data_IF_399729049646
#
_entry.id   IF_399729049646
#
_cell.length_a   1.000
_cell.length_b   1.000
_cell.length_c   1.000
_cell.angle_alpha   90.00
_cell.angle_beta   90.00
_cell.angle_gamma   90.00
#
_symmetry.space_group_name_H-M   'P 1'
#
loop_
_entity.id
_entity.type
_entity.pdbx_description
1 polymer ?
#
# COMPACT_ATOMS: atom_id res chain seq x y z
N UNK A 1 7.23 -7.32 20.62
CA UNK A 1 6.39 -7.71 19.43
C UNK A 1 6.49 -8.87 18.99
N UNK A 2 5.57 -9.66 18.52
CA UNK A 2 5.63 -11.30 18.47
C UNK A 2 4.93 -11.11 16.67
N UNK A 3 5.98 -11.28 15.79
CA UNK A 3 5.59 -12.00 14.39
C UNK A 3 5.14 -13.66 13.90
N UNK A 4 3.88 -13.05 13.56
CA UNK A 4 3.06 -14.44 13.31
C UNK A 4 3.11 -14.64 11.69
N UNK A 5 2.96 -15.56 11.51
CA UNK A 5 2.60 -15.97 9.93
C UNK A 5 1.35 -16.41 9.59
N UNK A 6 0.47 -15.79 9.08
CA UNK A 6 -1.16 -16.78 8.89
C UNK A 6 -0.93 -17.39 7.12
N UNK A 7 -1.80 -18.76 7.61
CA UNK A 7 -1.95 -19.73 6.48
C UNK A 7 -2.54 -19.03 5.17
N UNK A 8 -4.01 -18.61 5.58
CA UNK A 8 -5.05 -18.17 4.96
C UNK A 8 -5.35 -16.98 4.39
N UNK A 9 -5.62 -16.26 3.17
CA UNK A 9 -5.86 -15.24 3.15
C UNK A 9 -7.58 -14.70 4.02
N UNK A 10 -7.54 -13.25 4.02
CA UNK A 10 -8.97 -12.78 4.79
C UNK A 10 -9.80 -12.62 3.35
N UNK A 11 -10.95 -13.31 3.73
CA UNK A 11 -11.89 -13.40 2.61
C UNK A 11 -12.49 -11.71 2.28
N UNK A 12 -12.51 -11.25 3.42
CA UNK A 12 -13.24 -9.75 3.29
C UNK A 12 -12.68 -8.57 2.93
N UNK A 13 -11.40 -8.78 3.49
CA UNK A 13 -10.14 -7.84 2.53
C UNK A 13 -9.97 -8.15 1.03
N UNK A 14 -10.49 -9.75 0.56
CA UNK A 14 -9.43 -9.84 -0.47
C UNK A 14 -10.67 -9.57 -1.51
N UNK A 15 -11.81 -9.51 -1.06
CA UNK A 15 -13.15 -9.36 -2.07
C UNK A 15 -13.22 -7.93 -2.12
N UNK A 16 -13.25 -7.36 -0.88
CA UNK A 16 -13.20 -5.74 -0.91
C UNK A 16 -12.38 -5.38 -2.30
N UNK A 17 -10.94 -6.03 -2.25
CA UNK A 17 -9.72 -5.35 -3.04
C UNK A 17 -9.96 -5.90 -4.62
N UNK A 18 -10.64 -6.68 -4.93
CA UNK A 18 -11.37 -7.39 -6.00
C UNK A 18 -12.14 -6.35 -6.68
N UNK A 19 -13.35 -5.58 -5.82
CA UNK A 19 -14.26 -4.93 -6.21
C UNK A 19 -13.48 -3.10 -6.36
N UNK A 20 -12.83 -3.04 -5.37
CA UNK A 20 -11.94 -1.76 -5.78
C UNK A 20 -11.11 -1.67 -6.88
N UNK A 21 -10.64 -3.07 -6.75
CA UNK A 21 -9.75 -3.18 -8.37
C UNK A 21 -10.58 -2.74 -9.69
N UNK A 22 -11.49 -3.79 -9.88
CA UNK A 22 -12.35 -3.36 -10.62
C UNK A 22 -12.99 -1.97 -11.05
N UNK A 23 -12.97 -1.07 -10.27
CA UNK A 23 -13.39 0.72 -10.51
C UNK A 23 -12.52 0.98 -10.45
N UNK A 24 -10.78 0.59 -10.21
CA UNK A 24 -9.79 1.86 -10.10
C UNK A 24 -8.86 1.46 -11.41
N UNK A 25 -9.08 0.51 -12.05
CA UNK A 25 -7.55 0.16 -13.16
C UNK A 25 -6.78 -0.90 -12.67
N UNK A 26 -7.02 -0.81 -11.78
CA UNK A 26 -5.66 -1.23 -10.73
C UNK A 26 -5.60 -3.19 -10.67
N UNK A 27 -6.23 -3.70 -12.10
CA UNK A 27 -5.95 -5.21 -12.14
C UNK A 27 -4.56 -5.42 -12.28
N UNK A 28 -4.64 -7.11 -11.92
CA UNK A 28 -3.72 -7.87 -12.16
C UNK A 28 -3.30 -8.06 -13.67
N UNK A 29 -4.13 -7.97 -14.28
CA UNK A 29 -4.20 -7.69 -15.76
C UNK A 29 -3.24 -6.33 -16.31
N UNK A 30 -3.43 -5.22 -15.88
CA UNK A 30 -2.68 -4.11 -16.20
C UNK A 30 -1.05 -3.84 -15.34
N UNK A 31 -0.74 -4.58 -14.18
CA UNK A 31 -0.16 -5.06 -13.88
C UNK A 31 1.37 -6.15 -14.82
N UNK A 32 0.72 -7.10 -15.06
CA UNK A 32 0.79 -8.18 -15.83
C UNK A 32 1.43 -7.39 -17.05
N UNK A 33 0.96 -6.84 -17.81
CA UNK A 33 1.15 -5.99 -18.99
C UNK A 33 2.25 -4.68 -18.44
N UNK A 34 2.56 -4.28 -17.57
CA UNK A 34 3.24 -3.10 -16.97
C UNK A 34 4.27 -3.75 -17.34
N UNK A 35 4.17 -5.13 -16.23
CA UNK A 35 5.78 -5.69 -15.53
C UNK A 35 6.36 -6.26 -17.26
N UNK A 36 5.76 -6.50 -18.49
CA UNK A 36 5.82 -7.73 -19.51
C UNK A 36 6.80 -6.41 -20.00
N UNK A 37 6.01 -5.06 -20.08
CA UNK A 37 6.45 -3.75 -20.92
C UNK A 37 7.77 -3.47 -20.36
N UNK A 38 7.60 -3.72 -19.09
CA UNK A 38 9.26 -2.83 -18.61
C UNK A 38 9.99 -3.58 -18.41
N UNK A 39 10.27 -4.96 -18.53
CA UNK A 39 11.61 -6.19 -18.01
C UNK A 39 11.62 -7.05 -19.07
N UNK A 40 10.99 -6.57 -20.22
CA UNK A 40 11.39 -7.59 -21.34
C UNK A 40 11.01 -9.46 -20.44
N UNK A 41 10.51 -9.72 -20.09
CA UNK A 41 10.37 -11.03 -18.69
C UNK A 41 9.45 -11.87 -20.12
N UNK A 42 10.02 -13.13 -19.97
CA UNK A 42 9.15 -14.08 -21.05
C UNK A 42 7.69 -13.95 -20.68
N UNK A 43 6.87 -14.06 -21.84
CA UNK A 43 5.32 -14.21 -21.89
C UNK A 43 4.94 -15.26 -21.00
N UNK A 44 5.32 -16.61 -20.95
CA UNK A 44 4.33 -17.49 -20.58
C UNK A 44 5.09 -17.98 -18.58
N UNK A 45 6.16 -17.21 -18.71
CA UNK A 45 6.43 -16.86 -17.56
C UNK A 45 5.28 -15.85 -16.66
N UNK A 46 5.07 -14.74 -16.87
CA UNK A 46 4.07 -14.23 -16.42
C UNK A 46 2.73 -15.03 -16.67
N UNK A 47 2.32 -15.72 -17.99
CA UNK A 47 1.36 -16.31 -17.71
C UNK A 47 0.87 -17.24 -16.95
N UNK A 48 2.19 -18.03 -16.10
CA UNK A 48 2.19 -19.03 -14.89
C UNK A 48 1.99 -18.26 -13.91
N UNK A 49 2.32 -16.94 -13.76
CA UNK A 49 1.84 -16.35 -12.44
C UNK A 49 0.69 -15.59 -12.46
N UNK A 50 0.51 -14.89 -12.91
CA UNK A 50 -0.82 -14.11 -13.23
C UNK A 50 -2.02 -14.29 -13.47
N UNK A 51 -2.26 -15.72 -14.37
CA UNK A 51 -3.52 -16.04 -15.12
C UNK A 51 -4.52 -16.77 -14.28
N UNK A 52 -4.24 -17.35 -13.63
CA UNK A 52 -5.35 -18.25 -12.38
C UNK A 52 -5.80 -16.77 -11.35
N UNK A 53 -4.72 -15.56 -11.32
CA UNK A 53 -5.46 -14.45 -10.28
C UNK A 53 -6.08 -13.64 -11.30
N UNK A 54 -5.98 -13.39 -12.25
CA UNK A 54 -6.84 -13.00 -13.49
C UNK A 54 -8.39 -13.45 -14.02
N UNK A 55 -8.19 -14.83 -14.07
CA UNK A 55 -9.70 -15.31 -14.36
C UNK A 55 -10.33 -15.51 -12.85
N UNK A 56 -10.03 -15.68 -11.72
CA UNK A 56 -10.68 -15.74 -10.36
C UNK A 56 -11.14 -14.49 -10.12
N UNK A 57 -10.18 -13.28 -10.38
CA UNK A 57 -10.79 -11.79 -10.01
C UNK A 57 -12.28 -11.50 -11.23
N UNK A 58 -11.66 -11.96 -12.27
CA UNK A 58 -12.59 -11.52 -13.81
C UNK A 58 -14.01 -12.73 -13.58
N UNK A 59 -13.89 -13.39 -12.73
CA UNK A 59 -14.85 -14.14 -11.86
C UNK A 59 -15.88 -14.01 -10.92
N UNK A 60 -14.97 -13.96 -10.12
CA UNK A 60 -15.87 -12.61 -8.96
C UNK A 60 -16.53 -11.48 -9.52
N UNK A 61 -15.83 -10.33 -9.85
CA UNK A 61 -15.64 -9.24 -10.44
C UNK A 61 -17.36 -9.16 -11.02
N UNK A 62 -17.24 -10.22 -12.13
CA UNK A 62 -18.81 -10.59 -13.39
C UNK A 62 -19.62 -10.70 -13.00
N UNK A 63 -19.72 -11.63 -11.53
CA UNK A 63 -20.93 -12.53 -10.89
C UNK A 63 -21.57 -11.74 -9.83
N UNK A 64 -20.91 -10.55 -9.04
CA UNK A 64 -21.09 -9.74 -8.05
C UNK A 64 -22.31 -9.06 -8.73
N UNK A 65 -23.58 -8.68 -8.32
CA UNK A 65 -24.66 -8.30 -8.80
C UNK A 65 -25.11 -7.41 -7.11
N UNK A 66 -25.17 -5.74 -7.67
CA UNK A 66 -25.50 -5.01 -6.90
C UNK A 66 -25.52 -3.65 -7.82
N UNK A 67 -25.96 -2.83 -7.20
CA UNK A 67 -26.40 -1.87 -7.83
C UNK A 67 -25.07 -0.71 -8.33
N UNK A 68 -24.96 -0.02 -9.41
CA UNK A 68 -23.53 0.23 -9.97
C UNK A 68 -23.52 1.74 -9.24
N UNK A 69 -24.31 2.57 -7.97
CA UNK A 69 -24.42 4.01 -7.69
C UNK A 69 -23.74 3.41 -6.44
N UNK A 70 -24.29 2.40 -6.10
CA UNK A 70 -23.47 1.62 -4.45
C UNK A 70 -22.33 0.91 -4.62
N UNK A 71 -21.98 0.35 -5.72
CA UNK A 71 -20.46 0.29 -5.92
C UNK A 71 -19.69 1.16 -6.19
N UNK A 72 -19.82 2.19 -6.96
CA UNK A 72 -18.87 3.43 -7.35
C UNK A 72 -18.72 4.19 -5.93
N UNK A 73 -20.05 3.98 -5.30
CA UNK A 73 -19.80 5.15 -3.36
C UNK A 73 -18.97 3.72 -2.73
N UNK A 74 -19.00 3.08 -2.87
CA UNK A 74 -18.32 2.28 -2.17
C UNK A 74 -16.52 1.79 -2.64
N UNK A 75 -16.69 1.30 -3.89
CA UNK A 75 -15.25 0.68 -4.08
C UNK A 75 -14.75 1.90 -5.74
N UNK A 76 -15.28 2.89 -5.03
CA UNK A 76 -15.01 4.09 -6.47
C UNK A 76 -13.51 4.63 -5.99
N UNK A 77 -12.97 5.08 -6.82
CA UNK A 77 -11.43 5.78 -7.01
C UNK A 77 -12.18 7.46 -6.69
N UNK A 78 -11.65 8.27 -5.12
CA UNK A 78 -11.52 9.20 -4.90
C UNK A 78 -10.32 10.09 -4.69
N UNK A 79 -10.11 11.20 -5.27
CA UNK A 79 -9.34 12.27 -5.51
C UNK A 79 -7.66 12.30 -5.04
N UNK A 80 -7.54 12.14 -3.79
CA UNK A 80 -6.87 11.90 -2.92
C UNK A 80 -6.68 11.15 -1.54
N UNK A 81 -7.16 10.05 -1.40
CA UNK A 81 -7.60 9.21 -0.73
C UNK A 81 -6.68 7.67 -1.38
N UNK A 82 -6.33 6.97 -0.30
CA UNK A 82 -5.09 6.41 -0.75
C UNK A 82 -5.87 4.68 -1.02
N UNK A 83 -7.67 4.92 -0.58
CA UNK A 83 -8.06 3.60 -0.97
C UNK A 83 -9.76 4.25 -1.21
N UNK A 84 -10.89 3.14 -0.71
CA UNK A 84 -12.23 3.57 -1.07
C UNK A 84 -13.12 3.83 0.31
N UNK A 85 -14.23 3.74 0.25
CA UNK A 85 -14.95 3.76 1.61
C UNK A 85 -15.19 2.50 2.34
N UNK A 86 -14.99 1.59 1.41
CA UNK A 86 -15.24 0.29 1.89
C UNK A 86 -14.05 -0.01 2.80
N UNK A 87 -13.13 0.29 2.74
CA UNK A 87 -11.94 0.03 3.56
C UNK A 87 -11.96 0.82 4.73
N UNK A 88 -12.91 1.93 5.32
CA UNK A 88 -12.86 2.23 6.13
C UNK A 88 -14.47 1.25 7.14
N UNK A 89 -15.31 0.90 6.24
CA UNK A 89 -16.11 0.03 6.83
C UNK A 89 -15.40 -1.37 7.86
N UNK A 90 -14.70 -2.02 7.16
CA UNK A 90 -13.91 -3.28 7.08
C UNK A 90 -12.60 -3.38 7.55
N UNK A 91 -11.93 -1.81 8.66
CA UNK A 91 -11.23 -1.99 8.89
C UNK A 91 -10.48 -3.07 10.23
N UNK A 92 -11.67 -2.95 11.23
CA UNK A 92 -11.79 -3.93 12.09
C UNK A 92 -11.72 -5.24 11.69
N UNK A 93 -12.79 -5.90 11.07
CA UNK A 93 -12.95 -6.66 11.01
C UNK A 93 -11.27 -7.72 9.83
N UNK A 94 -10.81 -6.74 9.31
CA UNK A 94 -9.83 -7.28 8.54
C UNK A 94 -8.66 -7.36 9.57
N UNK A 95 -8.60 -7.32 10.36
CA UNK A 95 -7.92 -7.01 11.48
C UNK A 95 -8.20 -8.28 12.67
N UNK A 96 -8.40 -9.25 12.07
CA UNK A 96 -9.01 -10.55 13.34
C UNK A 96 -8.14 -11.82 12.88
N UNK A 97 -7.71 -12.30 13.43
CA UNK A 97 -6.62 -13.02 12.74
C UNK A 97 -7.57 -14.87 12.82
N UNK A 98 -7.89 -15.88 11.91
CA UNK A 98 -7.36 -16.81 11.05
C UNK A 98 -9.28 -16.74 11.04
N UNK A 99 -9.72 -15.81 10.75
CA UNK A 99 -11.31 -15.09 10.64
C UNK A 99 -11.42 -15.69 9.55
N UNK A 100 -12.72 -16.87 9.13
CA UNK A 100 -13.74 -16.99 8.06
C UNK A 100 -14.71 -16.53 7.85
N UNK A 101 -15.31 -16.07 6.49
CA UNK A 101 -16.17 -15.44 5.57
C UNK A 101 -17.35 -15.26 6.32
N UNK A 102 -17.98 -16.37 6.92
CA UNK A 102 -19.09 -16.12 8.03
C UNK A 102 -18.89 -15.47 8.72
N UNK A 103 -18.13 -15.39 9.96
CA UNK A 103 -17.31 -15.02 11.27
C UNK A 103 -17.15 -12.87 10.69
N UNK A 104 -16.47 -12.92 9.39
CA UNK A 104 -16.12 -11.70 8.97
C UNK A 104 -17.66 -10.76 8.62
N UNK A 105 -18.41 -11.56 8.17
CA UNK A 105 -19.64 -10.88 7.58
C UNK A 105 -20.66 -11.07 8.96
N UNK A 106 -20.73 -11.83 10.07
CA UNK A 106 -21.33 -11.64 11.02
C UNK A 106 -20.95 -9.98 11.77
N UNK A 107 -19.57 -10.09 12.08
CA UNK A 107 -18.56 -8.56 12.91
C UNK A 107 -19.37 -8.04 12.20
N UNK A 108 -19.17 -7.57 10.58
CA UNK A 108 -19.31 -6.26 10.17
C UNK A 108 -20.89 -5.95 10.25
N UNK A 109 -21.42 -6.50 10.45
CA UNK A 109 -23.44 -6.74 10.86
C UNK A 109 -23.32 -5.90 12.29
N UNK A 110 -22.48 -6.30 13.27
CA UNK A 110 -23.21 -6.43 14.51
C UNK A 110 -21.93 -5.24 15.54
N UNK A 111 -21.14 -4.39 14.58
CA UNK A 111 -20.37 -3.79 15.09
C UNK A 111 -20.96 -2.61 15.65
N UNK A 112 -20.31 -1.65 16.69
CA UNK A 112 -20.78 -0.21 17.49
C UNK A 112 -20.22 0.76 16.87
N UNK A 113 -21.30 1.72 16.84
CA UNK A 113 -20.83 3.17 16.45
C UNK A 113 -19.57 3.79 16.81
N UNK A 114 -19.26 3.28 18.44
CA UNK A 114 -18.23 4.06 18.99
C UNK A 114 -16.91 3.22 18.25
N UNK A 115 -16.81 2.24 18.04
CA UNK A 115 -15.73 1.29 17.67
C UNK A 115 -15.15 2.06 16.19
N UNK A 116 -16.35 2.25 15.23
CA UNK A 116 -16.08 2.63 13.96
C UNK A 116 -15.42 3.72 14.08
N UNK A 117 -15.83 4.56 15.01
CA UNK A 117 -16.13 6.38 15.32
C UNK A 117 -14.43 6.37 15.46
N UNK A 118 -13.84 5.33 16.62
CA UNK A 118 -12.47 5.55 16.79
C UNK A 118 -11.40 5.58 15.66
N UNK A 119 -11.88 4.29 14.91
CA UNK A 119 -11.29 3.64 13.85
C UNK A 119 -11.48 4.39 12.54
N UNK A 120 -12.56 5.43 12.08
CA UNK A 120 -12.98 6.08 11.35
C UNK A 120 -12.07 7.09 11.38
N UNK A 121 -11.87 7.66 12.71
CA UNK A 121 -11.24 9.36 12.96
C UNK A 121 -9.55 8.84 12.97
N UNK A 122 -9.34 7.58 13.37
CA UNK A 122 -8.01 7.36 13.30
C UNK A 122 -7.20 6.92 11.99
N UNK A 123 -8.12 6.40 10.79
CA UNK A 123 -7.34 6.10 9.61
C UNK A 123 -7.51 7.60 8.84
N UNK A 124 -8.30 8.49 9.02
CA UNK A 124 -8.48 10.53 8.26
C UNK A 124 -7.02 10.35 8.88
N UNK A 125 -7.09 10.25 10.48
CA UNK A 125 -5.40 10.91 10.65
C UNK A 125 -4.17 10.93 10.39
N UNK A 126 -4.50 9.39 10.36
CA UNK A 126 -2.86 8.65 10.10
C UNK A 126 -2.72 8.70 8.42
N UNK A 127 -4.31 8.92 7.48
CA UNK A 127 -4.14 9.45 6.00
C UNK A 127 -3.69 10.95 5.54
N UNK A 128 -3.96 11.39 6.41
CA UNK A 128 -4.42 13.17 5.99
C UNK A 128 -3.49 13.89 6.72
N UNK A 129 -3.34 13.49 8.26
CA UNK A 129 -2.36 14.72 9.15
C UNK A 129 -1.14 14.73 8.82
N UNK A 130 -0.17 15.81 9.22
CA UNK A 130 1.19 16.17 9.16
C UNK A 130 1.51 14.87 9.89
N UNK A 131 2.94 14.36 9.52
CA UNK A 131 3.67 13.37 10.45
C UNK A 131 3.57 13.92 12.06
N UNK A 132 3.87 15.31 12.62
CA UNK A 132 3.87 15.57 13.80
C UNK A 132 2.58 16.38 14.70
N UNK A 133 1.38 15.34 13.80
CA UNK A 133 0.51 15.63 14.54
C UNK A 133 -0.14 14.71 16.04
N UNK A 134 -0.42 15.19 16.84
CA UNK A 134 -0.61 14.89 18.17
C UNK A 134 -2.45 14.89 18.54
N UNK A 135 -2.88 15.34 17.67
CA UNK A 135 -3.97 15.11 17.96
C UNK A 135 -5.44 14.64 18.34
N UNK A 136 -6.02 14.35 18.64
CA UNK A 136 -7.08 13.17 18.83
C UNK A 136 -8.36 13.73 18.69
N UNK A 137 -9.18 12.72 18.15
CA UNK A 137 -11.11 13.15 17.46
C UNK A 137 -11.40 12.37 18.45
N UNK A 138 -12.56 13.04 19.64
CA UNK A 138 -12.86 12.85 21.10
C UNK A 138 -14.45 12.62 20.75
N UNK A 139 -14.60 13.31 19.79
CA UNK A 139 -16.08 13.44 19.41
C UNK A 139 -16.59 13.78 17.50
N UNK A 140 -17.96 13.82 17.71
CA UNK A 140 -18.64 14.39 16.02
C UNK A 140 -18.20 15.79 16.01
N UNK A 141 -18.16 16.99 16.20
CA UNK A 141 -18.10 18.08 16.60
C UNK A 141 -16.27 17.96 15.65
N UNK A 142 -15.60 17.54 16.52
CA UNK A 142 -14.05 17.53 16.33
C UNK A 142 -13.90 16.34 14.93
N UNK A 143 -14.55 15.83 14.69
CA UNK A 143 -14.31 14.50 13.31
C UNK A 143 -14.69 15.87 12.77
N UNK A 144 -16.10 16.43 12.57
CA UNK A 144 -16.77 16.96 11.07
C UNK A 144 -15.94 18.52 11.02
N UNK A 145 -15.02 18.77 12.10
CA UNK A 145 -14.46 20.05 11.67
C UNK A 145 -12.70 19.59 11.24
N UNK A 146 -12.30 18.09 11.44
CA UNK A 146 -11.66 17.75 11.00
C UNK A 146 -11.67 17.55 8.78
N UNK A 147 -12.65 16.56 9.26
CA UNK A 147 -13.27 16.28 7.37
C UNK A 147 -13.36 17.58 7.21
N UNK A 148 -13.93 18.77 7.22
CA UNK A 148 -14.16 20.26 6.26
C UNK A 148 -12.73 20.49 6.28
N UNK A 149 -11.50 20.59 7.14
CA UNK A 149 -10.32 21.11 6.57
C UNK A 149 -9.51 20.09 5.73
N UNK A 150 -10.19 18.87 5.34
CA UNK A 150 -9.05 17.88 4.33
C UNK A 150 -9.03 18.48 3.49
N UNK A 151 -7.93 18.15 2.36
CA UNK A 151 -7.34 18.48 1.16
C UNK A 151 -8.53 18.20 0.14
N UNK A 152 -9.65 17.47 0.07
CA UNK A 152 -10.80 16.83 -1.16
C UNK A 152 -11.86 17.72 -0.82
N UNK A 153 -12.26 17.12 -2.30
CA UNK A 153 -13.48 18.13 -2.87
C UNK A 153 -14.69 18.01 -2.12
N UNK A 154 -15.75 19.15 -1.82
CA UNK A 154 -16.65 19.29 -1.01
C UNK A 154 -17.79 18.19 -0.97
N UNK A 155 -17.88 17.40 -2.49
CA UNK A 155 -18.45 16.57 -2.52
C UNK A 155 -17.95 15.18 -1.57
N UNK A 156 -16.69 14.41 -1.87
CA UNK A 156 -15.99 13.68 -1.29
C UNK A 156 -16.43 13.91 0.46
N UNK A 157 -15.47 15.32 0.94
CA UNK A 157 -16.11 15.61 2.04
C UNK A 157 -17.65 15.35 2.57
N UNK A 158 -18.85 15.74 1.73
CA UNK A 158 -19.68 15.26 2.19
C UNK A 158 -20.36 13.90 2.23
N UNK A 159 -19.88 12.84 1.44
CA UNK A 159 -19.76 11.50 1.29
C UNK A 159 -19.19 10.86 3.19
N UNK A 160 -17.88 11.42 3.10
CA UNK A 160 -17.23 11.02 4.62
C UNK A 160 -18.28 11.34 5.69
N UNK A 161 -18.53 12.39 5.60
CA UNK A 161 -20.08 12.21 6.46
C UNK A 161 -21.27 11.70 6.29
N UNK A 162 -21.77 11.14 5.05
CA UNK A 162 -22.58 10.78 4.64
C UNK A 162 -22.48 9.15 5.28
N UNK A 163 -21.13 9.04 4.39
CA UNK A 163 -20.28 7.69 5.25
C UNK A 163 -20.74 6.94 7.01
N UNK A 164 -20.43 8.06 7.62
CA UNK A 164 -20.36 8.36 9.32
C UNK A 164 -21.61 7.85 9.95
N UNK A 165 -22.56 9.41 9.11
CA UNK A 165 -23.73 9.32 9.42
C UNK A 165 -24.69 7.86 9.57
N UNK A 166 -24.57 7.04 8.13
CA UNK A 166 -25.52 5.99 8.21
C UNK A 166 -24.66 4.39 7.82
N UNK A 167 -23.67 4.42 8.63
CA UNK A 167 -22.29 3.52 8.83
C UNK A 167 -23.41 2.27 9.02
N UNK A 168 -24.38 1.97 10.00
CA UNK A 168 -25.17 0.57 10.31
C UNK A 168 -25.57 0.07 8.46
N UNK A 169 -26.31 1.28 8.20
CA UNK A 169 -26.90 0.82 6.73
C UNK A 169 -25.97 0.47 5.37
N UNK A 170 -24.84 1.31 5.35
CA UNK A 170 -23.27 0.67 4.83
C UNK A 170 -23.01 -0.43 5.21
N UNK A 171 -22.71 -0.92 6.44
CA UNK A 171 -22.40 -1.99 6.80
C UNK A 171 -23.10 -3.41 6.32
N UNK A 172 -24.47 -3.44 6.97
CA UNK A 172 -25.17 -3.71 6.11
C UNK A 172 -25.47 -4.45 4.57
N UNK A 173 -25.34 -3.23 3.77
CA UNK A 173 -25.39 -3.14 2.29
C UNK A 173 -23.79 -3.83 1.92
N UNK A 174 -22.63 -3.23 2.37
CA UNK A 174 -21.55 -4.27 1.82
C UNK A 174 -21.62 -5.51 2.56
N UNK A 175 -21.78 -5.84 3.44
CA UNK A 175 -21.87 -7.41 4.01
C UNK A 175 -22.40 -7.82 3.03
N UNK A 176 -23.60 -7.60 2.42
CA UNK A 176 -24.73 -8.42 1.59
C UNK A 176 -23.80 -8.29 0.07
N UNK A 177 -23.08 -7.68 0.03
CA UNK A 177 -22.27 -7.43 -1.47
C UNK A 177 -20.85 -8.64 -1.30
N UNK A 178 -20.35 -8.58 0.18
CA UNK A 178 -19.18 -9.23 0.51
C UNK A 178 -19.36 -10.61 0.74
N UNK A 179 -20.67 -10.99 1.09
CA UNK A 179 -20.69 -11.94 1.15
C UNK A 179 -21.05 -12.82 0.09
N UNK A 180 -21.83 -12.41 -1.30
CA UNK A 180 -22.04 -12.83 -2.39
C UNK A 180 -20.52 -13.08 -2.84
N UNK A 181 -19.60 -12.22 -3.22
CA UNK A 181 -18.50 -11.91 -3.28
C UNK A 181 -17.56 -13.14 -2.80
N UNK A 182 -17.55 -13.19 -1.59
CA UNK A 182 -16.76 -14.24 -1.07
C UNK A 182 -17.06 -15.33 -1.33
N UNK A 183 -18.16 -15.79 -1.12
CA UNK A 183 -18.96 -17.26 -1.84
C UNK A 183 -18.30 -17.61 -3.41
N UNK A 184 -18.82 -17.08 -3.97
CA UNK A 184 -17.97 -16.71 -5.80
C UNK A 184 -15.81 -16.89 -5.44
N UNK A 185 -15.41 -15.88 -4.46
CA UNK A 185 -14.02 -16.01 -4.69
C UNK A 185 -13.88 -18.13 -3.94
N UNK A 186 -14.57 -18.13 -3.01
CA UNK A 186 -14.29 -19.51 -2.75
C UNK A 186 -14.75 -20.74 -3.53
N UNK A 187 -15.65 -20.39 -4.62
CA UNK A 187 -15.49 -21.62 -5.85
C UNK A 187 -15.01 -21.37 -6.86
N UNK A 188 -13.99 -20.40 -6.87
CA UNK A 188 -12.40 -20.18 -7.59
C UNK A 188 -11.13 -20.37 -6.26
N UNK A 189 -11.32 -20.38 -5.15
CA UNK A 189 -10.24 -20.97 -4.27
C UNK A 189 -8.97 -21.60 -4.66
N UNK A 190 -9.52 -22.99 -4.86
CA UNK A 190 -8.82 -24.32 -5.11
C UNK A 190 -7.68 -24.08 -6.36
N UNK A 191 -8.08 -22.88 -7.26
CA UNK A 191 -7.12 -22.70 -9.09
C UNK A 191 -6.01 -21.91 -8.54
N UNK A 192 -6.16 -21.31 -7.16
CA UNK A 192 -5.30 -20.06 -6.65
C UNK A 192 -4.50 -20.33 -5.47
N UNK A 193 -4.86 -21.81 -4.58
CA UNK A 193 -4.78 -21.60 -2.85
C UNK A 193 -3.53 -22.34 -3.45
N UNK A 194 -2.79 -22.68 -4.56
CA UNK A 194 -1.12 -23.38 -4.37
C UNK A 194 -0.05 -21.55 -4.14
N UNK A 195 -0.48 -20.67 -4.46
CA UNK A 195 0.38 -19.27 -4.48
C UNK A 195 0.45 -18.81 -3.04
N UNK A 196 -0.71 -19.24 -1.79
CA UNK A 196 -0.27 -19.49 -0.77
C UNK A 196 0.72 -20.43 0.02
N UNK A 197 0.95 -21.57 -0.61
CA UNK A 197 1.78 -22.46 -0.57
C UNK A 197 3.19 -21.98 -0.89
N UNK A 198 3.44 -21.14 -2.22
CA UNK A 198 4.63 -20.28 -2.38
C UNK A 198 4.85 -19.16 -1.72
N UNK A 199 3.98 -18.35 -1.01
CA UNK A 199 4.19 -17.37 -0.29
C UNK A 199 4.62 -17.86 1.00
N UNK A 200 4.11 -18.84 1.63
CA UNK A 200 4.38 -19.46 2.77
C UNK A 200 6.20 -20.14 3.00
N UNK A 201 6.28 -20.83 1.82
CA UNK A 201 7.46 -21.25 1.69
C UNK A 201 8.87 -20.29 1.57
N UNK A 202 8.54 -19.01 0.91
CA UNK A 202 9.14 -17.86 0.98
C UNK A 202 9.15 -16.87 2.27
N UNK A 203 8.49 -17.03 3.28
CA UNK A 203 8.51 -15.90 4.01
C UNK A 203 8.40 -16.89 5.38
N UNK A 204 8.39 -18.09 5.77
CA UNK A 204 8.05 -18.76 7.04
C UNK A 204 9.45 -18.70 7.43
N UNK A 205 10.34 -19.44 7.37
CA UNK A 205 12.06 -19.45 8.05
C UNK A 205 12.54 -18.17 8.16
N UNK A 206 12.52 -17.13 7.15
CA UNK A 206 13.08 -16.02 7.41
C UNK A 206 11.94 -15.25 8.78
N UNK A 207 11.09 -15.13 8.39
CA UNK A 207 10.10 -14.21 9.28
C UNK A 207 10.18 -15.46 11.08
N UNK A 208 10.41 -16.69 11.05
CA UNK A 208 10.88 -17.55 12.19
C UNK A 208 11.96 -16.72 12.90
N UNK A 209 13.39 -16.77 12.19
CA UNK A 209 14.12 -16.25 12.51
C UNK A 209 14.43 -14.97 12.69
N UNK A 210 13.84 -13.82 12.39
CA UNK A 210 14.05 -12.51 12.42
C UNK A 210 13.42 -11.83 13.14
N UNK A 211 11.79 -12.19 12.74
CA UNK A 211 10.36 -11.85 13.34
C UNK A 211 9.96 -10.27 12.37
N UNK A 212 9.82 -9.72 13.60
CA UNK A 212 9.38 -7.96 13.04
C UNK A 212 10.76 -7.41 12.18
N UNK A 213 11.83 -7.52 12.65
CA UNK A 213 12.63 -7.33 11.85
C UNK A 213 13.15 -7.59 10.36
N UNK A 214 12.58 -8.79 9.91
CA UNK A 214 12.56 -9.46 8.84
C UNK A 214 11.30 -8.45 7.78
N UNK A 215 10.46 -8.23 8.34
CA UNK A 215 8.77 -8.03 7.61
C UNK A 215 9.81 -5.99 7.41
N UNK A 216 10.17 -5.43 8.33
CA UNK A 216 10.41 -4.15 8.36
C UNK A 216 11.50 -4.10 6.96
N UNK A 217 12.78 -4.70 7.29
CA UNK A 217 13.93 -4.92 6.43
C UNK A 217 13.44 -5.12 4.79
N UNK A 218 11.92 -6.63 4.78
CA UNK A 218 12.44 -6.97 3.41
C UNK A 218 10.82 -6.51 3.01
N UNK A 219 10.22 -5.78 3.37
CA UNK A 219 8.71 -4.63 2.94
C UNK A 219 9.66 -3.65 3.19
N UNK A 220 9.85 -3.31 3.71
CA UNK A 220 9.93 -1.40 4.01
C UNK A 220 9.45 -0.87 4.45
N UNK A 221 8.58 -1.39 5.79
CA UNK A 221 7.61 -1.51 6.58
C UNK A 221 8.08 -0.54 7.72
N UNK A 222 7.45 0.59 8.73
CA UNK A 222 8.18 0.97 9.75
C UNK A 222 6.82 0.24 10.68
N UNK A 223 7.31 -0.39 11.32
CA UNK A 223 6.03 -1.03 12.23
C UNK A 223 6.12 -0.57 13.48
N UNK A 224 4.83 0.19 13.93
CA UNK A 224 4.66 0.45 15.05
C UNK A 224 5.39 0.64 16.60
N UNK A 225 5.99 1.31 17.08
CA UNK A 225 6.30 0.58 18.52
C UNK A 225 5.81 0.25 19.40
N UNK A 226 4.16 0.50 19.22
CA UNK A 226 3.46 0.20 20.27
C UNK A 226 2.64 -1.33 19.70
N UNK A 227 2.88 -1.66 18.56
CA UNK A 227 1.94 -3.28 18.74
C UNK A 227 2.98 -3.84 19.67
N UNK A 228 2.30 -4.85 19.92
CA UNK A 228 2.14 -5.76 20.63
C UNK A 228 2.44 -7.21 20.21
N UNK A 229 1.72 -7.21 18.46
CA UNK A 229 1.67 -8.26 17.79
C UNK A 229 1.40 -8.14 16.56
N UNK A 230 2.07 -8.49 15.61
CA UNK A 230 2.19 -8.79 14.13
C UNK A 230 1.24 -9.67 13.43
N UNK A 231 1.19 -10.07 12.14
CA UNK A 231 0.46 -10.59 11.32
C UNK A 231 1.15 -10.49 10.14
N UNK A 232 1.74 -11.47 9.64
CA UNK A 232 1.81 -11.32 8.13
C UNK A 232 1.20 -11.97 7.41
N UNK A 233 0.13 -11.78 6.81
CA UNK A 233 -1.39 -11.91 6.00
C UNK A 233 -1.03 -11.99 4.57
N UNK A 234 -1.19 -13.02 3.95
CA UNK A 234 -1.33 -13.33 2.18
C UNK A 234 -2.26 -12.68 1.96
N UNK A 235 -2.47 -12.42 0.30
CA UNK A 235 -3.24 -11.87 -0.36
C UNK A 235 -3.03 -12.15 -1.61
N UNK A 236 -3.92 -12.66 -2.41
CA UNK A 236 -4.42 -13.02 -3.83
C UNK A 236 -4.46 -11.71 -4.72
N UNK A 237 -6.03 -10.78 -4.23
CA UNK A 237 -5.59 -10.24 -4.71
C UNK A 237 -5.21 -8.98 -4.85
N UNK A 238 -4.58 -9.15 -3.96
CA UNK A 238 -3.28 -7.89 -3.87
C UNK A 238 -2.15 -8.32 -4.50
N UNK A 239 -1.58 -8.90 -5.34
CA UNK A 239 -0.97 -9.70 -5.88
C UNK A 239 0.52 -9.80 -5.45
N UNK A 240 0.85 -8.40 -5.65
CA UNK A 240 2.03 -7.24 -6.00
C UNK A 240 2.61 -6.81 -4.61
N UNK A 241 1.50 -6.04 -3.95
CA UNK A 241 1.78 -5.22 -2.96
C UNK A 241 1.61 -5.49 -1.84
N UNK A 242 1.74 -4.29 -0.98
CA UNK A 242 1.85 -4.55 0.69
C UNK A 242 0.44 -3.63 1.00
N UNK A 243 -0.26 -3.90 1.85
CA UNK A 243 -1.08 -2.87 2.92
C UNK A 243 -0.87 -3.13 4.42
N UNK A 244 -0.64 -1.93 5.01
CA UNK A 244 0.07 -2.20 6.32
C UNK A 244 -1.44 -1.72 7.47
N UNK A 245 -2.09 -2.34 8.17
CA UNK A 245 -3.59 -2.12 8.87
C UNK A 245 -2.95 -2.08 10.24
N UNK A 246 -2.84 -0.88 10.81
CA UNK A 246 -3.08 -0.92 12.50
C UNK A 246 -4.16 -0.60 13.35
N UNK A 247 -3.98 -0.91 14.51
CA UNK A 247 -4.44 -1.07 15.72
C UNK A 247 -4.56 0.27 16.40
N UNK A 248 -5.58 0.79 16.45
CA UNK A 248 -6.09 2.13 17.38
C UNK A 248 -6.58 1.82 18.67
N UNK A 249 -6.75 0.65 19.00
CA UNK A 249 -7.15 0.28 20.52
C UNK A 249 -6.29 0.08 21.37
N UNK A 250 -6.58 0.04 22.21
CA UNK A 250 -5.25 0.04 23.62
C UNK A 250 -4.85 -1.10 24.48
N UNK A 251 -5.84 -2.07 24.46
CA UNK A 251 -5.60 -2.72 25.44
C UNK A 251 -4.96 -4.30 25.25
N UNK A 252 -5.12 -4.24 23.14
CA UNK A 252 -3.64 -5.12 22.78
C UNK A 252 -3.94 -4.90 21.23
N UNK A 253 -2.70 -4.28 21.10
CA UNK A 253 -2.12 -3.19 19.95
C UNK A 253 -1.91 -4.61 18.93
N UNK A 254 -2.55 -5.48 18.09
CA UNK A 254 -2.58 -6.29 17.27
C UNK A 254 -2.32 -5.32 15.47
N UNK A 255 -1.32 -5.78 15.10
CA UNK A 255 -1.38 -5.24 13.53
C UNK A 255 -0.80 -6.07 12.66
N UNK A 256 -1.28 -5.91 11.33
CA UNK A 256 -1.58 -6.78 10.26
C UNK A 256 -0.84 -6.09 9.24
N UNK A 257 0.37 -6.57 8.49
CA UNK A 257 0.40 -6.68 6.78
C UNK A 257 0.02 -7.43 6.16
N UNK A 258 -0.95 -6.90 5.01
CA UNK A 258 -1.20 -7.73 4.26
C UNK A 258 -0.10 -7.83 2.89
N UNK A 259 0.53 -9.03 2.61
CA UNK A 259 1.32 -9.43 1.45
C UNK A 259 1.26 -9.96 -0.30
N UNK A 260 1.18 -9.65 -0.98
CA UNK A 260 0.54 -10.19 -2.08
C UNK A 260 1.98 -11.51 -2.25
N UNK A 261 0.84 -12.56 -2.82
CA UNK A 261 1.84 -13.65 -2.77
C UNK A 261 2.57 -13.85 -3.69
N UNK A 262 2.50 -12.38 -5.13
CA UNK A 262 3.69 -12.58 -6.00
C UNK A 262 4.62 -11.54 -6.02
N UNK A 263 4.73 -11.30 -4.40
CA UNK A 263 5.57 -9.94 -3.95
C UNK A 263 6.91 -10.29 -4.28
N UNK A 264 7.20 -11.99 -3.50
CA UNK A 264 8.70 -12.29 -3.77
C UNK A 264 9.31 -12.81 -5.80
N UNK A 265 8.21 -13.72 -5.65
CA UNK A 265 8.29 -13.63 -7.43
C UNK A 265 8.60 -12.34 -8.00
N UNK A 266 7.53 -11.63 -8.43
CA UNK A 266 8.01 -10.88 -8.88
C UNK A 266 9.34 -9.92 -8.41
N UNK A 267 9.86 -9.80 -7.16
CA UNK A 267 10.69 -9.18 -7.18
C UNK A 267 12.24 -9.95 -7.57
N UNK A 268 12.06 -11.10 -7.48
CA UNK A 268 13.26 -11.81 -7.94
C UNK A 268 13.50 -12.04 -9.68
N UNK A 269 12.09 -12.21 -10.69
CA UNK A 269 12.16 -12.02 -11.46
C UNK A 269 11.76 -10.63 -12.10
N UNK A 270 12.08 -9.50 -11.48
CA UNK A 270 11.98 -7.95 -11.55
C UNK A 270 13.26 -7.34 -11.17
N UNK A 271 14.35 -8.07 -10.48
CA UNK A 271 15.25 -8.14 -9.96
C UNK A 271 16.44 -8.89 -11.32
N UNK A 272 16.04 -8.85 -12.34
CA UNK A 272 16.64 -9.31 -13.88
C UNK A 272 17.27 -8.05 -14.52
N UNK A 273 17.59 -7.00 -13.33
CA UNK A 273 18.18 -5.72 -14.16
C UNK A 273 19.42 -6.72 -13.33
N UNK A 274 20.32 -6.45 -14.42
CA UNK A 274 21.84 -7.15 -14.15
C UNK A 274 21.96 -5.25 -13.61
N UNK A 275 22.87 -6.11 -12.83
CA UNK A 275 23.97 -4.72 -12.03
C UNK A 275 24.21 -3.73 -12.91
N UNK A 276 24.65 -4.48 -14.01
CA UNK A 276 25.02 -3.11 -15.45
C UNK A 276 23.65 -2.36 -15.43
N UNK A 277 22.50 -3.26 -15.79
CA UNK A 277 20.80 -2.31 -15.81
C UNK A 277 20.90 -1.38 -15.05
N UNK A 278 20.87 -1.72 -13.61
CA UNK A 278 20.41 -0.80 -12.46
C UNK A 278 21.64 0.15 -12.17
N UNK A 279 22.92 0.04 -12.81
CA UNK A 279 24.00 1.37 -12.88
C UNK A 279 23.52 2.02 -14.06
N UNK A 280 23.29 1.67 -15.32
CA UNK A 280 22.89 1.95 -16.64
C UNK A 280 21.38 2.97 -16.35
N UNK A 281 20.18 2.73 -15.30
CA UNK A 281 19.23 3.24 -14.93
C UNK A 281 19.86 4.51 -13.99
N UNK A 282 20.75 4.08 -12.79
CA UNK A 282 21.27 5.36 -12.22
C UNK A 282 22.14 6.52 -12.51
N UNK A 283 22.68 5.80 -13.42
CA UNK A 283 23.57 6.37 -14.24
C UNK A 283 22.85 7.36 -15.41
N UNK A 284 21.23 7.25 -15.79
CA UNK A 284 20.68 7.53 -16.62
C UNK A 284 19.96 8.93 -16.06
N UNK A 285 19.84 8.84 -14.93
CA UNK A 285 18.95 9.53 -13.60
C UNK A 285 20.00 10.32 -13.02
N UNK A 286 21.50 10.18 -13.11
CA UNK A 286 22.25 11.10 -12.59
C UNK A 286 23.19 12.08 -14.18
N UNK A 287 23.07 11.62 -15.18
CA UNK A 287 23.83 11.63 -16.14
C UNK A 287 22.56 13.11 -17.19
N UNK A 288 22.05 13.63 -16.17
CA UNK A 288 21.52 15.24 -16.57
C UNK A 288 22.18 15.78 -15.84
N UNK A 289 23.18 17.27 -16.48
CA UNK A 289 23.27 18.59 -15.69
C UNK A 289 22.40 18.94 -14.74
N UNK A 290 21.57 19.54 -14.62
CA UNK A 290 20.64 19.51 -13.72
C UNK A 290 20.41 18.81 -12.54
N UNK A 291 20.21 17.15 -12.72
CA UNK A 291 20.07 16.81 -11.55
C UNK A 291 21.18 16.52 -10.85
N UNK A 292 22.64 16.57 -11.10
CA UNK A 292 23.68 16.42 -11.01
C UNK A 292 24.09 17.28 -10.16
N UNK A 293 23.96 18.75 -11.02
CA UNK A 293 24.19 19.99 -10.34
C UNK A 293 23.35 20.01 -8.86
N UNK A 294 21.36 19.10 -8.49
CA UNK A 294 20.93 19.34 -7.10
C UNK A 294 21.76 18.23 -6.34
N UNK A 295 22.31 17.01 -6.73
CA UNK A 295 23.23 15.91 -6.26
C UNK A 295 24.48 17.01 -5.62
N UNK A 296 24.89 17.55 -6.01
CA UNK A 296 26.20 18.66 -5.29
C UNK A 296 26.14 19.39 -4.59
N UNK A 297 24.50 20.66 -4.83
CA UNK A 297 24.30 20.66 -3.79
C UNK A 297 23.79 20.41 -2.85
N UNK A 298 23.13 19.22 -2.66
CA UNK A 298 22.38 18.41 -1.51
C UNK A 298 23.79 17.65 -0.72
N UNK A 299 24.68 17.70 -1.57
CA UNK A 299 25.93 16.98 -0.74
C UNK A 299 26.88 17.95 0.07
N UNK A 300 26.52 18.99 0.04
CA UNK A 300 27.00 20.49 0.93
C UNK A 300 26.18 20.59 2.13
N UNK A 301 24.73 19.95 1.73
CA UNK A 301 23.60 19.73 3.41
C UNK A 301 22.36 19.31 2.67
N UNK A 302 21.11 19.74 3.82
CA UNK A 302 19.79 20.01 3.24
C UNK A 302 19.31 20.79 2.45
N UNK A 303 18.51 20.99 1.78
CA UNK A 303 17.77 22.13 0.64
C UNK A 303 16.61 21.99 0.78
N UNK A 304 15.64 22.83 1.16
CA UNK A 304 14.41 22.89 0.75
C UNK A 304 13.85 23.11 -0.92
N UNK A 305 13.18 22.90 -1.30
CA UNK A 305 12.86 22.65 -2.54
C UNK A 305 12.61 24.50 -3.38
N UNK A 306 12.35 25.38 -2.87
CA UNK A 306 12.44 26.35 -3.42
C UNK A 306 13.98 27.08 -3.32
N UNK A 307 14.55 27.25 -2.15
CA UNK A 307 16.01 27.42 -2.28
C UNK A 307 16.61 26.70 -3.70
N UNK A 308 16.70 25.45 -3.80
CA UNK A 308 17.43 24.64 -5.03
C UNK A 308 16.52 25.20 -6.38
N UNK A 309 15.23 25.49 -6.36
CA UNK A 309 14.54 26.51 -7.25
C UNK A 309 15.57 27.62 -7.58
N UNK A 310 16.02 28.46 -6.93
CA UNK A 310 16.55 29.43 -6.62
C UNK A 310 18.17 29.64 -6.63
N UNK A 311 18.47 28.91 -6.56
CA UNK A 311 20.13 28.44 -6.90
C UNK A 311 20.40 27.70 -8.34
N UNK A 312 19.47 26.99 -8.15
CA UNK A 312 19.65 26.38 -10.13
C UNK A 312 18.86 27.61 -11.19
N UNK A 313 18.38 28.52 -10.87
CA UNK A 313 17.47 29.29 -11.59
C UNK A 313 16.45 28.27 -12.34
N UNK A 314 15.63 27.21 -11.28
CA UNK A 314 14.53 26.47 -12.35
C UNK A 314 13.15 27.26 -11.59
N UNK A 315 12.07 26.75 -12.64
CA UNK A 315 10.97 26.79 -12.03
C UNK A 315 10.77 25.58 -10.90
N UNK A 316 10.03 26.12 -9.34
CA UNK A 316 9.78 25.04 -8.67
C UNK A 316 9.45 23.59 -8.75
N UNK A 317 8.26 24.06 -10.01
CA UNK A 317 7.67 22.51 -10.90
C UNK A 317 8.76 21.53 -10.97
N UNK A 318 10.03 22.43 -11.90
CA UNK A 318 11.06 21.26 -12.62
C UNK A 318 11.85 20.76 -11.02
N UNK A 319 12.05 21.33 -9.98
CA UNK A 319 12.71 21.02 -9.22
C UNK A 319 11.91 19.86 -8.42
N UNK A 320 10.48 19.79 -8.48
CA UNK A 320 9.65 18.97 -7.49
C UNK A 320 9.58 17.70 -8.70
N UNK A 321 9.57 17.87 -9.89
CA UNK A 321 9.99 17.01 -10.97
C UNK A 321 10.94 16.01 -10.84
N UNK A 322 12.39 17.02 -10.94
CA UNK A 322 14.19 16.42 -10.46
C UNK A 322 13.71 15.33 -9.56
N UNK A 323 13.38 16.39 -8.19
CA UNK A 323 12.91 15.58 -6.96
C UNK A 323 12.26 13.77 -7.10
N UNK A 324 11.51 14.14 -7.73
CA UNK A 324 10.78 12.68 -7.84
C UNK A 324 11.28 11.63 -8.73
N UNK A 325 12.21 12.06 -9.43
CA UNK A 325 13.14 11.18 -10.40
C UNK A 325 14.40 10.55 -9.45
N UNK A 326 14.80 11.66 -8.41
CA UNK A 326 15.97 11.21 -7.42
C UNK A 326 15.56 10.77 -6.33
N UNK A 327 14.59 10.36 -5.87
CA UNK A 327 13.93 10.54 -4.92
C UNK A 327 13.38 8.88 -5.55
N UNK A 328 13.01 8.41 -6.60
CA UNK A 328 12.00 7.09 -6.92
C UNK A 328 13.91 6.08 -7.32
N UNK A 329 14.54 6.41 -7.73
CA UNK A 329 16.05 6.24 -7.50
C UNK A 329 17.06 5.79 -6.51
N UNK A 330 16.42 6.76 -5.41
CA UNK A 330 16.92 6.59 -3.92
C UNK A 330 18.18 7.57 -3.58
N UNK A 331 18.49 8.26 -4.02
CA UNK A 331 19.37 9.38 -4.01
C UNK A 331 19.10 10.56 -3.05
N UNK A 332 18.03 10.65 -3.39
CA UNK A 332 17.72 12.03 -2.40
C UNK A 332 16.33 11.14 -1.62
N UNK A 333 16.44 11.49 -0.15
CA UNK A 333 15.60 11.51 0.79
C UNK A 333 14.97 13.01 1.59
N UNK A 334 13.99 12.69 1.72
CA UNK A 334 13.01 14.20 2.58
C UNK A 334 13.16 13.74 3.90
N UNK A 335 13.42 14.68 4.56
CA UNK A 335 13.31 15.31 5.86
C UNK A 335 11.84 16.40 6.37
N UNK A 336 11.03 16.06 6.50
CA UNK A 336 9.86 16.67 7.25
C UNK A 336 10.41 17.63 8.45
N UNK A 337 10.62 19.18 8.86
CA UNK A 337 11.22 19.69 9.66
C UNK A 337 10.00 21.17 10.03
N UNK A 338 9.73 21.09 10.75
CA UNK A 338 8.63 22.82 11.15
C UNK A 338 7.53 23.08 9.77
N UNK A 339 6.95 22.31 9.30
CA UNK A 339 6.51 22.75 7.74
C UNK A 339 6.91 22.84 6.85
N UNK A 340 8.79 22.85 6.47
CA UNK A 340 8.72 22.52 5.45
C UNK A 340 9.30 21.50 5.17
N UNK A 341 9.64 21.08 3.56
CA UNK A 341 10.13 19.50 3.52
C UNK A 341 11.63 19.97 2.67
N UNK A 342 12.83 19.41 3.43
CA UNK A 342 14.08 19.09 3.04
C UNK A 342 14.04 17.92 2.65
N UNK A 343 15.55 17.78 1.70
CA UNK A 343 15.79 17.11 0.72
C UNK A 343 17.25 16.98 1.40
N UNK A 344 17.61 15.55 1.23
CA UNK A 344 18.97 15.54 1.72
C UNK A 344 19.46 14.67 0.84
N UNK A 345 21.12 14.29 0.81
CA UNK A 345 21.82 13.34 -0.41
C UNK A 345 21.96 11.70 0.68
N UNK A 346 21.24 10.94 0.09
CA UNK A 346 21.17 9.94 0.70
C UNK A 346 22.47 8.83 0.64
N UNK A 347 23.37 9.30 1.29
CA UNK A 347 25.35 9.11 1.31
C UNK A 347 25.15 7.48 1.26
N UNK A 348 24.51 6.73 2.12
CA UNK A 348 24.60 5.28 1.78
C UNK A 348 24.44 4.43 0.37
N UNK A 349 23.52 4.88 -0.23
CA UNK A 349 22.49 4.45 -1.16
C UNK A 349 24.09 5.57 -2.48
N UNK A 350 24.19 6.46 -2.44
CA UNK A 350 25.11 6.87 -3.51
C UNK A 350 26.72 6.34 -3.20
N UNK A 351 27.12 5.77 -2.08
CA UNK A 351 28.65 4.70 -1.79
C UNK A 351 27.93 3.17 -2.31
N UNK A 352 27.23 2.72 -2.17
CA UNK A 352 26.72 1.38 -2.48
C UNK A 352 26.98 1.11 -4.02
N UNK A 353 25.52 2.55 -4.79
CA UNK A 353 25.92 2.55 -5.66
C UNK A 353 27.37 2.62 -6.91
N UNK A 354 28.36 3.42 -5.95
CA UNK A 354 29.80 3.54 -6.48
C UNK A 354 30.31 2.40 -6.38
N UNK A 355 30.40 1.73 -5.35
CA UNK A 355 30.29 0.15 -5.27
C UNK A 355 30.23 -0.70 -6.19
N UNK A 356 29.15 -1.00 -6.25
CA UNK A 356 28.49 -1.67 -7.58
C UNK A 356 29.15 -1.22 -8.92
N UNK A 357 29.16 0.21 -9.46
CA UNK A 357 29.78 0.50 -10.38
C UNK A 357 31.21 -0.21 -11.08
N UNK A 358 31.68 0.62 -9.31
CA UNK A 358 33.33 0.34 -9.48
C UNK A 358 33.66 -1.30 -9.87
N UNK A 359 32.82 -2.24 -9.28
CA UNK A 359 33.13 -3.58 -9.00
C UNK A 359 32.42 -4.01 -10.56
N UNK A 360 31.47 -3.66 -11.19
CA UNK A 360 31.08 -3.82 -12.63
C UNK A 360 32.49 -3.36 -13.78
N UNK A 361 33.14 -2.31 -13.47
CA UNK A 361 33.67 -1.85 -14.62
C UNK A 361 34.97 -1.99 -14.14
N UNK A 362 35.36 -2.11 -13.25
CA UNK A 362 36.80 -2.70 -12.87
C UNK A 362 36.94 -4.13 -12.45
N UNK A 363 36.07 -4.77 -11.97
CA UNK A 363 36.21 -6.08 -11.61
C UNK A 363 36.92 -6.67 -10.09
N UNK A 364 36.79 -5.23 -9.21
CA UNK A 364 37.53 -5.32 -7.80
C UNK A 364 36.43 -5.40 -6.89
#
# INVERSE_FOLDING_TARGET
MEARLLREPNSIFETTLLLFNSRTGNSSRELKETIQKRFAIDRNVLDSCFDAIIDMSDYVVNNVKADNELLDFLFGRHSSMKGCFAFYLIHDVCRVPEQDLAAGIAALREQSKALFFVNFSSMLIAEFAPEDYTGVITNYSELFAFIEKLPLPADEKFQLCRLYNNFEEYRGLLAGILETAGRLYMQKYDSVKHYIGWFSAAVAEPLAQSGASYIESNYGVKISPSADEIYLQPSIAMCSGTKYLMSFTSEKVVDFLYVGVLFEPLREITDVSTVDDRICRALRTMGDDRKFEILKLLSEGPKYGMELASLLELSTATVSHHMALLLDAGFVSIRRESNRVYYELNRKKLRDFLDELRSSLLGQ
#
